data_IF_287093635951
#
_entry.id   IF_287093635951
#
_cell.length_a   1.000
_cell.length_b   1.000
_cell.length_c   1.000
_cell.angle_alpha   90.00
_cell.angle_beta   90.00
_cell.angle_gamma   90.00
#
_symmetry.space_group_name_H-M   'P 1'
#
loop_
_entity.id
_entity.type
_entity.pdbx_description
1 polymer ?
#
# COMPACT_ATOMS: atom_id res chain seq x y z
N UNK A 1 1.06 -27.87 9.85
CA UNK A 1 1.19 -26.50 8.74
C UNK A 1 0.60 -25.47 9.87
N UNK A 2 0.65 -24.28 10.37
CA UNK A 2 -0.36 -23.41 11.06
C UNK A 2 -0.59 -22.63 10.00
N UNK A 3 -1.58 -22.78 9.41
CA UNK A 3 -3.00 -21.18 8.48
C UNK A 3 -3.00 -21.01 10.05
N UNK A 4 -2.54 -19.63 9.92
CA UNK A 4 -3.18 -18.27 11.31
C UNK A 4 -4.10 -18.24 10.28
N UNK A 5 -5.47 -19.05 11.11
CA UNK A 5 -6.79 -18.09 10.84
C UNK A 5 -6.69 -17.04 11.24
N UNK A 6 -7.54 -16.02 10.59
CA UNK A 6 -7.81 -14.36 11.50
C UNK A 6 -9.28 -14.81 12.11
N UNK A 7 -9.12 -14.58 13.15
CA UNK A 7 -10.47 -15.25 14.32
C UNK A 7 -11.02 -13.80 13.46
N UNK A 8 -12.61 -14.14 13.47
CA UNK A 8 -13.65 -12.93 12.79
C UNK A 8 -13.47 -11.12 13.29
N UNK A 9 -12.83 -11.06 14.64
CA UNK A 9 -13.18 -10.18 15.54
C UNK A 9 -11.61 -9.55 15.74
N UNK A 10 -10.74 -9.80 14.90
CA UNK A 10 -9.67 -8.89 14.88
C UNK A 10 -9.41 -7.31 14.04
N UNK A 11 -8.75 -6.74 14.28
CA UNK A 11 -8.89 -5.27 13.53
C UNK A 11 -7.79 -5.18 12.57
N UNK A 12 -7.41 -4.83 11.43
CA UNK A 12 -5.67 -4.79 10.48
C UNK A 12 -5.55 -3.16 11.07
N UNK A 13 -4.44 -3.61 11.00
CA UNK A 13 -3.56 -2.23 11.77
C UNK A 13 -2.59 -2.01 10.07
N UNK A 14 -2.61 -0.97 10.12
CA UNK A 14 -1.67 -0.14 8.58
C UNK A 14 -1.30 0.66 9.21
N UNK A 15 0.03 1.26 8.63
CA UNK A 15 1.40 2.10 8.96
C UNK A 15 1.82 2.92 8.41
N UNK A 16 1.49 4.16 7.97
CA UNK A 16 2.65 5.11 6.93
C UNK A 16 2.27 6.41 7.22
N UNK A 17 2.80 6.94 6.12
CA UNK A 17 2.52 8.35 6.22
C UNK A 17 1.32 8.96 5.21
N UNK A 18 0.74 9.70 6.58
CA UNK A 18 -0.59 10.53 5.91
C UNK A 18 -0.05 12.09 5.63
N UNK A 19 -0.60 12.17 4.56
CA UNK A 19 -0.11 13.83 3.99
C UNK A 19 -1.47 14.94 3.55
N UNK A 20 -0.95 15.82 3.38
CA UNK A 20 -1.99 16.91 2.87
C UNK A 20 -2.22 17.30 1.79
N UNK A 21 -2.96 16.64 0.56
CA UNK A 21 -2.90 16.61 -0.85
C UNK A 21 -3.72 18.12 -1.31
N UNK A 22 -2.99 18.72 -2.31
CA UNK A 22 -3.40 20.11 -2.85
C UNK A 22 -3.62 19.76 -4.38
N UNK A 23 -4.64 19.57 -4.80
CA UNK A 23 -4.80 19.20 -6.18
C UNK A 23 -5.15 21.09 -6.58
N UNK A 24 -4.36 20.87 -7.53
CA UNK A 24 -4.91 21.75 -9.04
C UNK A 24 -6.62 21.31 -9.40
N UNK A 25 -7.29 22.88 -9.13
CA UNK A 25 -8.72 22.64 -9.95
C UNK A 25 -8.98 21.95 -11.08
N UNK A 26 -9.80 20.91 -11.78
CA UNK A 26 -10.28 20.50 -12.71
C UNK A 26 -8.37 19.72 -13.22
N UNK A 27 -8.12 19.91 -14.50
CA UNK A 27 -6.90 19.96 -15.25
C UNK A 27 -6.06 20.87 -15.38
N UNK A 28 -5.97 22.25 -14.28
CA UNK A 28 -5.10 23.15 -14.68
C UNK A 28 -4.15 22.57 -14.57
N UNK A 29 -2.87 23.35 -14.85
CA UNK A 29 -1.55 23.57 -14.58
C UNK A 29 -1.44 24.04 -13.00
N UNK A 30 -0.53 24.09 -12.50
CA UNK A 30 0.26 24.88 -11.26
C UNK A 30 0.41 26.23 -11.53
N UNK A 31 0.70 26.59 -12.60
CA UNK A 31 0.91 27.80 -13.68
C UNK A 31 -0.37 28.51 -13.94
N UNK A 32 -1.45 27.72 -13.82
CA UNK A 32 -2.76 28.13 -14.20
C UNK A 32 -3.64 28.27 -13.24
N UNK A 33 -3.54 28.12 -11.99
CA UNK A 33 -4.56 28.38 -10.80
C UNK A 33 -3.69 29.19 -9.46
N UNK A 34 -4.44 29.81 -8.82
CA UNK A 34 -4.29 30.56 -7.60
C UNK A 34 -4.86 29.44 -6.53
N UNK A 35 -5.77 28.74 -6.70
CA UNK A 35 -6.40 27.90 -5.61
C UNK A 35 -6.62 26.72 -5.87
N UNK A 36 -6.27 25.80 -4.75
CA UNK A 36 -6.53 24.41 -4.64
C UNK A 36 -7.40 23.59 -3.69
N UNK A 37 -7.71 22.59 -4.09
CA UNK A 37 -8.38 21.77 -3.27
C UNK A 37 -7.67 20.38 -2.76
N UNK A 38 -7.60 21.07 -1.48
CA UNK A 38 -7.50 20.45 -0.24
C UNK A 38 -7.78 18.92 0.16
N UNK A 39 -7.88 18.27 0.34
CA UNK A 39 -7.94 16.38 0.78
C UNK A 39 -6.42 15.66 1.72
N UNK A 40 -7.01 15.02 2.73
CA UNK A 40 -5.69 14.29 3.01
C UNK A 40 -5.70 12.72 2.48
N UNK A 41 -4.55 12.11 2.34
CA UNK A 41 -3.66 10.97 1.59
C UNK A 41 -2.93 10.55 1.71
N UNK A 42 -2.32 9.16 1.25
CA UNK A 42 -1.44 8.56 2.16
C UNK A 42 -1.66 7.03 1.63
N UNK A 43 -1.01 6.01 1.15
CA UNK A 43 -0.75 4.94 0.84
C UNK A 43 -1.76 4.00 1.79
N UNK A 44 -0.88 3.84 2.53
CA UNK A 44 -1.64 2.80 3.81
C UNK A 44 -3.06 3.37 4.51
N UNK A 45 -3.34 4.90 4.70
CA UNK A 45 -4.13 5.19 4.98
C UNK A 45 -5.64 5.26 3.95
N UNK A 46 -5.26 5.40 2.88
CA UNK A 46 -5.55 4.51 1.61
C UNK A 46 -6.64 3.44 1.82
N UNK A 47 -5.85 2.58 2.01
CA UNK A 47 -5.83 1.39 2.20
C UNK A 47 -6.62 1.00 3.25
N UNK A 48 -6.30 1.44 4.38
CA UNK A 48 -7.51 1.71 5.62
C UNK A 48 -8.72 2.38 5.46
N UNK A 49 -8.67 3.37 4.93
CA UNK A 49 -10.34 4.03 4.52
C UNK A 49 -10.85 2.73 3.43
N UNK A 50 -10.47 2.27 2.40
CA UNK A 50 -11.19 0.96 2.11
C UNK A 50 -11.16 -0.03 2.73
N UNK A 51 -10.64 -0.55 3.37
CA UNK A 51 -11.09 -1.61 4.46
C UNK A 51 -12.26 -1.08 5.50
N UNK A 52 -12.00 0.11 6.11
CA UNK A 52 -13.08 0.61 6.90
C UNK A 52 -14.27 0.40 5.97
N UNK A 53 -14.20 1.27 4.65
CA UNK A 53 -15.77 1.07 4.03
C UNK A 53 -16.54 -0.69 3.58
N UNK A 54 -15.36 -1.55 3.24
CA UNK A 54 -15.53 -2.79 3.03
C UNK A 54 -16.08 -3.90 4.67
N UNK A 55 -16.13 -2.98 5.68
CA UNK A 55 -16.71 -3.05 7.18
C UNK A 55 -15.74 -3.27 8.08
N UNK A 56 -14.30 -3.65 7.54
CA UNK A 56 -12.93 -4.60 8.25
C UNK A 56 -12.58 -2.94 9.30
N UNK A 57 -12.61 -3.67 10.60
CA UNK A 57 -12.06 -2.81 11.75
C UNK A 57 -10.84 -2.31 11.71
N UNK A 58 -10.28 -1.05 11.02
CA UNK A 58 -8.88 -0.82 11.07
C UNK A 58 -8.40 0.24 11.62
N UNK A 59 -7.08 -0.05 12.12
CA UNK A 59 -6.88 1.45 13.16
C UNK A 59 -5.40 2.10 11.73
N UNK A 60 -5.37 2.93 11.98
CA UNK A 60 -4.11 3.40 10.85
C UNK A 60 -3.10 4.41 12.42
N UNK A 61 -2.05 3.89 11.62
CA UNK A 61 -0.61 4.44 12.80
C UNK A 61 0.14 5.70 11.48
N UNK A 62 0.59 6.48 12.42
CA UNK A 62 1.21 7.29 11.93
C UNK A 62 2.18 8.28 12.74
N UNK A 63 2.59 9.45 12.26
CA UNK A 63 2.94 10.53 13.31
C UNK A 63 2.49 11.53 12.67
N UNK A 64 2.27 12.35 13.73
CA UNK A 64 1.41 13.77 12.78
C UNK A 64 1.84 14.76 14.00
N UNK A 65 2.28 16.48 13.57
CA UNK A 65 2.38 17.36 14.30
C UNK A 65 1.28 17.70 15.06
N UNK A 66 1.62 18.69 16.37
CA UNK A 66 0.49 19.30 17.00
C UNK A 66 0.11 20.49 16.68
N UNK A 67 -0.78 20.43 15.76
CA UNK A 67 -1.74 21.57 15.25
C UNK A 67 -2.59 21.37 14.51
N UNK A 68 -3.34 22.12 14.22
CA UNK A 68 -5.25 22.43 13.52
C UNK A 68 -5.13 21.77 12.28
N UNK A 69 -4.14 21.77 11.60
CA UNK A 69 -3.64 21.07 10.30
C UNK A 69 -4.11 19.43 10.65
N UNK A 70 -3.03 19.14 11.45
CA UNK A 70 -2.95 17.68 11.72
C UNK A 70 -4.45 17.20 12.56
N UNK A 71 -5.43 18.25 13.40
CA UNK A 71 -6.37 18.00 13.17
C UNK A 71 -7.45 17.52 12.64
N UNK A 72 -7.54 18.55 11.75
CA UNK A 72 -8.58 18.57 10.54
C UNK A 72 -7.93 17.26 9.87
N UNK A 73 -7.01 16.57 9.36
CA UNK A 73 -6.28 15.68 9.33
C UNK A 73 -7.33 14.36 9.68
N UNK A 74 -6.68 14.25 11.05
CA UNK A 74 -7.75 13.21 12.12
C UNK A 74 -9.02 13.26 12.01
N UNK A 75 -9.31 14.44 12.00
CA UNK A 75 -11.37 14.53 11.91
C UNK A 75 -11.54 14.28 10.54
N UNK A 76 -10.83 14.20 9.28
CA UNK A 76 -11.18 13.89 7.99
C UNK A 76 -11.65 12.26 8.28
N UNK A 77 -9.96 11.54 8.50
CA UNK A 77 -10.27 9.87 8.76
C UNK A 77 -11.00 9.43 9.72
N UNK A 78 -11.37 9.97 10.92
CA UNK A 78 -12.77 9.73 11.67
C UNK A 78 -13.73 9.94 11.11
N UNK A 79 -14.32 10.39 9.90
CA UNK A 79 -15.09 10.76 9.51
C UNK A 79 -15.38 9.07 8.65
N UNK A 80 -14.69 8.54 8.04
CA UNK A 80 -14.96 6.92 7.43
C UNK A 80 -14.72 6.47 8.77
N UNK A 81 -14.63 6.51 9.54
CA UNK A 81 -14.83 5.44 10.78
C UNK A 81 -13.63 4.74 10.99
N UNK A 82 -12.44 5.40 10.66
CA UNK A 82 -10.94 4.79 10.66
C UNK A 82 -10.43 5.32 12.05
N UNK A 83 -10.03 4.11 13.05
CA UNK A 83 -9.37 4.01 14.10
C UNK A 83 -8.04 5.18 14.06
N UNK A 84 -8.18 5.80 15.02
CA UNK A 84 -6.66 6.91 15.15
C UNK A 84 -5.61 6.90 16.58
N UNK A 85 -6.02 5.78 17.46
CA UNK A 85 -5.71 5.84 18.39
C UNK A 85 -4.23 5.69 18.30
N UNK A 86 -3.54 4.91 17.32
CA UNK A 86 -2.53 4.75 16.73
C UNK A 86 -1.71 6.04 16.40
N UNK A 87 -2.07 7.17 16.44
CA UNK A 87 -1.20 8.54 16.00
C UNK A 87 -0.79 8.84 17.17
N UNK A 88 0.86 8.78 16.65
CA UNK A 88 1.71 9.80 17.87
C UNK A 88 1.94 10.88 16.94
N UNK A 89 1.84 12.11 18.15
CA UNK A 89 1.98 13.46 18.10
C UNK A 89 3.47 14.00 18.21
N UNK A 90 3.86 15.06 17.08
CA UNK A 90 5.63 15.45 17.26
C UNK A 90 5.91 15.62 15.55
N UNK A 91 7.38 16.65 15.99
CA UNK A 91 7.56 16.70 14.79
C UNK A 91 7.23 18.04 14.67
N UNK A 92 7.58 18.89 13.42
CA UNK A 92 6.70 20.20 13.11
C UNK A 92 5.91 20.40 12.20
N UNK A 93 5.56 19.66 11.07
CA UNK A 93 4.95 20.20 10.21
C UNK A 93 4.27 18.30 9.33
N UNK A 94 3.07 18.68 8.81
CA UNK A 94 3.04 17.54 7.85
C UNK A 94 3.64 17.26 6.73
N UNK A 95 3.29 16.59 5.98
CA UNK A 95 3.96 16.40 4.80
C UNK A 95 3.09 16.48 3.70
N UNK A 96 3.51 17.00 2.63
CA UNK A 96 2.36 17.57 1.63
C UNK A 96 2.82 17.21 0.55
N UNK A 97 2.14 17.34 -0.80
CA UNK A 97 2.12 17.07 -1.80
C UNK A 97 0.75 17.60 -2.96
N UNK A 98 1.25 18.17 -3.80
CA UNK A 98 0.65 18.65 -4.84
C UNK A 98 0.63 18.05 -6.47
N UNK A 99 -0.99 17.99 -7.15
CA UNK A 99 -1.69 17.38 -7.93
C UNK A 99 -1.77 18.28 -8.77
N UNK A 100 -1.19 18.28 -9.89
CA UNK A 100 -2.06 18.49 -11.40
C UNK A 100 -2.52 17.42 -12.17
N UNK A 101 -3.98 17.11 -12.40
CA UNK A 101 -4.64 16.15 -13.14
C UNK A 101 -3.72 15.78 -14.48
N UNK A 102 -3.75 14.50 -14.74
CA UNK A 102 -3.56 14.73 -16.26
C UNK A 102 -5.08 14.88 -17.16
N UNK A 103 -4.49 15.10 -18.90
CA UNK A 103 -5.76 14.74 -18.90
C UNK A 103 -5.22 14.51 -20.72
N UNK A 104 -6.00 13.04 -21.66
CA UNK A 104 -5.94 13.01 -22.38
C UNK A 104 -4.42 11.96 -22.48
N UNK A 105 -3.71 12.75 -23.02
CA UNK A 105 -1.68 12.32 -23.50
C UNK A 105 -1.30 13.06 -22.30
N UNK A 106 -1.34 14.07 -21.62
CA UNK A 106 -0.60 15.04 -20.39
C UNK A 106 -0.90 14.12 -19.58
N UNK A 107 0.58 13.48 -19.04
CA UNK A 107 0.19 12.74 -17.48
C UNK A 107 0.21 13.66 -16.57
N UNK A 108 -0.44 13.37 -15.63
CA UNK A 108 -0.43 13.63 -13.96
C UNK A 108 0.80 14.02 -13.51
N UNK A 109 1.20 15.18 -12.83
CA UNK A 109 2.47 15.66 -12.18
C UNK A 109 2.14 15.54 -10.81
N UNK A 110 3.16 15.23 -9.90
CA UNK A 110 2.97 15.29 -8.44
C UNK A 110 4.24 15.66 -8.43
N UNK A 111 4.37 16.54 -7.25
CA UNK A 111 5.43 17.28 -6.95
C UNK A 111 5.46 17.12 -4.78
N UNK A 112 6.21 16.52 -4.84
CA UNK A 112 6.13 16.17 -3.26
C UNK A 112 7.05 17.14 -2.41
N UNK A 113 6.52 17.69 -1.74
CA UNK A 113 6.82 18.22 -0.05
C UNK A 113 7.10 17.66 1.49
N UNK A 114 7.66 16.79 1.63
CA UNK A 114 7.54 15.69 2.68
C UNK A 114 8.96 15.50 3.49
N UNK A 115 10.11 16.12 2.60
CA UNK A 115 11.47 16.23 3.56
C UNK A 115 11.24 16.86 5.13
N UNK A 116 11.52 16.51 6.15
CA UNK A 116 11.66 16.87 7.89
C UNK A 116 9.88 17.04 8.00
N UNK A 117 9.18 16.43 7.49
CA UNK A 117 7.81 15.98 7.80
C UNK A 117 7.22 15.36 9.53
N UNK A 118 6.82 15.25 10.45
CA UNK A 118 6.89 14.78 11.25
C UNK A 118 6.68 13.29 11.42
N UNK A 119 5.99 12.56 10.58
CA UNK A 119 6.63 11.06 9.66
C UNK A 119 8.21 10.30 9.27
N UNK A 120 8.71 11.84 8.79
CA UNK A 120 10.03 11.58 8.42
C UNK A 120 11.02 11.59 9.33
N UNK A 121 10.38 12.09 10.25
CA UNK A 121 11.17 12.19 11.74
C UNK A 121 11.15 11.14 12.62
N UNK A 122 10.33 10.09 12.31
CA UNK A 122 9.98 8.74 13.29
C UNK A 122 11.52 8.50 13.47
N UNK A 123 11.73 7.10 14.22
CA UNK A 123 12.58 6.13 14.98
C UNK A 123 11.56 5.61 15.46
N UNK A 124 12.61 4.46 16.05
CA UNK A 124 12.52 3.49 16.77
C UNK A 124 12.16 3.67 17.98
N UNK A 125 11.53 2.96 19.08
CA UNK A 125 10.97 3.50 20.17
C UNK A 125 10.02 4.13 20.11
N UNK A 126 9.44 5.15 19.52
CA UNK A 126 8.43 6.34 19.51
C UNK A 126 6.99 5.71 19.54
N UNK A 127 6.84 4.73 18.61
CA UNK A 127 5.63 3.37 18.80
C UNK A 127 5.33 2.41 19.68
N UNK A 128 4.62 2.49 20.59
CA UNK A 128 3.89 1.51 21.76
C UNK A 128 3.49 0.19 21.09
N UNK A 129 4.51 -0.53 19.65
CA UNK A 129 4.09 -1.52 18.66
C UNK A 129 3.07 -2.66 19.31
N UNK A 130 3.36 -3.05 21.06
CA UNK A 130 2.73 -4.07 21.97
C UNK A 130 1.81 -3.68 21.92
N UNK A 131 1.49 -2.47 22.64
CA UNK A 131 0.06 -2.43 23.23
C UNK A 131 -0.74 -2.05 21.84
N UNK A 132 -0.35 -1.52 20.59
CA UNK A 132 -0.90 -1.14 19.13
C UNK A 132 -1.78 -2.56 18.17
N UNK A 133 -0.87 -3.32 18.43
CA UNK A 133 -0.85 -4.61 17.62
C UNK A 133 -1.33 -5.89 18.63
N UNK A 134 -1.71 -5.52 19.71
CA UNK A 134 -2.05 -6.91 20.51
C UNK A 134 -3.39 -7.65 20.31
N UNK A 135 -4.51 -6.97 19.79
CA UNK A 135 -5.72 -7.06 19.20
C UNK A 135 -5.56 -7.30 18.16
N UNK A 136 -4.64 -6.88 17.03
CA UNK A 136 -4.79 -7.20 15.75
C UNK A 136 -4.42 -8.20 15.14
N UNK A 137 -5.10 -8.81 13.98
CA UNK A 137 -5.35 -10.39 13.34
C UNK A 137 -4.18 -9.63 11.81
N UNK A 138 -3.65 -7.83 11.36
CA UNK A 138 -3.00 -8.56 10.20
C UNK A 138 -2.35 -7.55 10.17
N UNK A 139 -1.53 -7.01 9.84
CA UNK A 139 -0.75 -5.78 9.98
C UNK A 139 -0.03 -5.46 8.57
N UNK A 140 -0.05 -4.15 7.93
CA UNK A 140 -0.32 -3.85 6.46
C UNK A 140 0.99 -2.91 6.36
N UNK A 141 1.93 -2.55 6.00
CA UNK A 141 2.59 -1.22 5.27
C UNK A 141 3.00 -1.41 3.93
N UNK A 142 4.02 -0.59 3.58
CA UNK A 142 4.61 -0.09 2.08
C UNK A 142 5.90 0.24 2.58
N UNK A 143 6.73 0.21 1.07
CA UNK A 143 7.96 0.71 1.24
C UNK A 143 8.51 1.85 1.61
N UNK A 144 7.06 3.08 0.72
CA UNK A 144 7.50 4.23 1.27
C UNK A 144 8.17 5.06 2.80
N UNK A 145 7.05 4.04 3.89
CA UNK A 145 7.73 4.23 5.32
C UNK A 145 9.32 4.32 5.65
N UNK A 146 10.21 3.01 4.97
CA UNK A 146 11.23 2.63 4.44
C UNK A 146 12.27 3.47 3.90
N UNK A 147 11.88 4.12 2.52
CA UNK A 147 12.21 4.71 1.73
C UNK A 147 12.74 6.09 1.94
N UNK A 148 12.24 6.90 3.23
CA UNK A 148 12.34 7.99 3.67
C UNK A 148 13.88 8.51 4.72
N UNK A 149 13.82 7.35 5.66
CA UNK A 149 15.59 7.70 6.08
C UNK A 149 15.86 6.55 6.86
N UNK A 150 17.21 5.97 6.92
CA UNK A 150 17.11 4.57 7.70
C UNK A 150 16.39 4.47 8.80
N UNK A 151 16.34 5.73 9.47
CA UNK A 151 15.24 5.49 11.39
C UNK A 151 14.06 5.39 10.86
N UNK A 152 13.64 5.43 9.60
CA UNK A 152 12.20 5.06 8.89
C UNK A 152 12.30 3.34 8.50
N UNK A 153 13.42 3.25 7.91
CA UNK A 153 13.29 1.82 7.81
C UNK A 153 13.56 0.87 9.22
N UNK A 154 14.34 1.40 10.11
CA UNK A 154 14.78 0.31 11.27
C UNK A 154 13.08 0.59 12.29
N UNK A 155 12.17 1.94 12.41
CA UNK A 155 10.94 1.70 12.88
C UNK A 155 10.15 1.12 11.90
N UNK A 156 10.17 0.58 10.80
CA UNK A 156 9.46 -0.71 10.47
C UNK A 156 9.78 -1.57 10.12
N UNK A 157 11.44 -2.25 10.23
CA UNK A 157 11.81 -3.39 11.28
C UNK A 157 11.39 -3.74 13.02
N UNK A 158 11.12 -2.44 13.20
CA UNK A 158 10.32 -2.67 15.06
C UNK A 158 9.29 -3.00 14.90
N UNK A 159 8.15 -2.54 14.01
CA UNK A 159 7.13 -2.79 13.50
C UNK A 159 6.94 -4.80 13.27
N UNK A 160 7.57 -4.59 12.27
CA UNK A 160 7.60 -6.19 11.90
C UNK A 160 7.65 -7.19 12.59
N UNK A 161 8.92 -6.73 13.35
CA UNK A 161 9.63 -7.69 14.66
C UNK A 161 8.45 -8.15 15.27
N UNK A 162 7.63 -7.10 16.15
CA UNK A 162 6.52 -7.17 16.76
C UNK A 162 5.27 -7.73 16.45
N UNK A 163 5.16 -7.55 14.90
CA UNK A 163 3.99 -8.25 14.39
C UNK A 163 3.89 -9.66 14.34
N UNK A 164 5.23 -10.27 13.74
CA UNK A 164 5.57 -11.21 13.77
C UNK A 164 6.11 -12.38 14.60
N UNK A 165 6.13 -11.36 16.02
CA UNK A 165 6.53 -12.10 17.90
C UNK A 165 4.99 -12.84 17.98
N UNK A 166 3.95 -11.74 17.61
CA UNK A 166 2.68 -11.74 17.85
C UNK A 166 1.61 -11.98 17.27
N UNK A 167 2.68 -13.12 16.13
CA UNK A 167 1.64 -14.04 15.03
C UNK A 167 0.65 -13.29 14.25
N UNK A 168 0.87 -11.98 13.65
CA UNK A 168 -0.10 -11.32 12.93
C UNK A 168 0.35 -11.89 11.56
N UNK A 169 -0.90 -11.92 10.84
CA UNK A 169 -0.55 -12.22 9.58
C UNK A 169 -0.24 -10.80 8.65
N UNK A 170 1.11 -10.47 8.04
CA UNK A 170 1.53 -9.32 7.88
C UNK A 170 1.74 -9.06 6.08
N UNK A 171 1.29 -7.94 5.59
CA UNK A 171 1.18 -7.54 4.15
C UNK A 171 2.09 -6.46 4.10
N UNK A 172 2.74 -6.30 2.76
CA UNK A 172 3.44 -5.61 2.57
C UNK A 172 3.23 -5.09 0.71
N UNK A 173 3.07 -3.22 0.45
CA UNK A 173 2.85 -3.26 -0.67
C UNK A 173 4.33 -2.75 -0.78
N UNK A 174 5.18 -2.83 -2.48
CA UNK A 174 6.24 -2.79 -2.51
C UNK A 174 6.58 -0.85 -2.53
N UNK A 175 5.61 -0.77 -3.45
CA UNK A 175 5.60 0.63 -3.58
C UNK A 175 6.74 1.54 -3.76
N UNK A 176 7.55 1.04 -4.46
CA UNK A 176 8.86 1.65 -4.65
C UNK A 176 8.86 3.35 -5.54
N UNK A 177 9.05 4.21 -4.81
CA UNK A 177 9.33 5.58 -5.45
C UNK A 177 10.76 5.70 -5.67
N UNK A 178 11.30 5.88 -7.04
CA UNK A 178 12.54 6.16 -7.00
C UNK A 178 13.33 7.40 -6.55
N UNK A 179 12.13 8.41 -6.44
CA UNK A 179 13.04 10.14 -5.98
C UNK A 179 12.87 9.85 -4.62
N UNK A 180 12.62 8.86 -3.52
CA UNK A 180 12.41 8.58 -2.18
C UNK A 180 14.02 7.89 -1.42
N UNK A 181 14.73 7.11 -2.35
CA UNK A 181 15.90 6.64 -2.24
C UNK A 181 16.67 7.86 -1.79
N UNK A 182 16.95 8.46 -1.00
CA UNK A 182 17.71 9.72 -1.43
C UNK A 182 19.03 9.50 -0.02
N UNK A 183 18.79 8.77 0.93
CA UNK A 183 19.99 8.33 2.19
C UNK A 183 20.98 7.95 1.89
N UNK A 184 21.72 7.42 0.42
CA UNK A 184 23.06 6.48 0.75
C UNK A 184 22.80 5.08 0.37
N UNK A 185 21.34 4.38 0.59
CA UNK A 185 21.35 2.58 0.18
C UNK A 185 20.26 2.91 -0.79
N UNK A 186 20.31 1.49 -1.63
CA UNK A 186 19.39 0.85 -2.48
C UNK A 186 18.11 0.12 -2.08
N UNK A 187 17.05 0.66 -2.91
CA UNK A 187 15.62 -0.75 -2.41
C UNK A 187 16.06 -1.31 -1.87
N UNK A 188 16.68 -2.03 -2.88
CA UNK A 188 17.09 -3.25 -2.22
C UNK A 188 17.40 -4.07 -1.28
N UNK A 189 18.55 -3.17 -0.95
CA UNK A 189 19.09 -3.28 0.58
C UNK A 189 18.62 -2.89 1.66
N UNK A 190 17.30 -2.09 1.56
CA UNK A 190 16.40 -2.06 2.56
C UNK A 190 15.50 -2.71 2.32
N UNK A 191 14.88 -3.12 1.26
CA UNK A 191 13.52 -3.51 1.18
C UNK A 191 13.82 -5.43 1.90
N UNK A 192 14.52 -5.83 0.82
CA UNK A 192 14.78 -7.30 1.17
C UNK A 192 14.90 -7.81 2.46
N UNK A 193 15.56 -7.20 3.67
CA UNK A 193 15.27 -7.91 4.65
C UNK A 193 14.18 -8.08 5.45
N UNK A 194 13.31 -6.28 4.97
CA UNK A 194 12.03 -5.97 5.85
C UNK A 194 10.97 -7.04 5.07
N UNK A 195 11.20 -7.57 3.47
CA UNK A 195 9.81 -8.12 3.00
C UNK A 195 9.99 -9.44 3.75
N UNK A 196 11.02 -10.34 3.98
CA UNK A 196 11.06 -11.33 4.94
C UNK A 196 9.86 -11.82 5.54
N UNK A 197 9.32 -10.56 6.20
CA UNK A 197 8.54 -10.82 7.57
C UNK A 197 7.01 -10.51 6.85
N UNK A 198 6.83 -10.61 5.49
CA UNK A 198 5.67 -10.49 4.50
C UNK A 198 5.20 -11.87 4.40
N UNK A 199 3.98 -12.01 4.54
CA UNK A 199 3.08 -13.13 4.44
C UNK A 199 2.32 -13.18 2.57
N UNK A 200 2.38 -11.65 2.45
CA UNK A 200 1.26 -10.91 1.30
C UNK A 200 2.29 -9.86 0.96
N UNK A 201 2.77 -10.18 -0.48
CA UNK A 201 3.20 -9.05 -1.01
C UNK A 201 2.36 -8.58 -2.84
N UNK A 202 2.28 -7.18 -2.45
CA UNK A 202 1.68 -6.33 -2.97
C UNK A 202 2.72 -6.02 -4.33
N UNK A 203 2.50 -5.72 -5.58
CA UNK A 203 3.50 -4.51 -6.26
C UNK A 203 3.16 -4.80 -7.82
N UNK A 204 3.89 -3.74 -8.75
CA UNK A 204 3.66 -3.75 -9.91
C UNK A 204 4.90 -4.63 -10.46
N UNK A 205 5.54 -5.00 -11.40
CA UNK A 205 6.22 -5.76 -11.98
C UNK A 205 7.56 -4.59 -11.94
N UNK A 206 7.48 -3.25 -12.48
CA UNK A 206 9.02 -2.82 -12.07
C UNK A 206 9.12 -2.38 -10.33
N UNK A 207 8.28 -2.42 -9.81
CA UNK A 207 8.82 -2.76 -8.15
C UNK A 207 9.52 -4.20 -7.96
N UNK A 208 9.28 -5.01 -8.52
CA UNK A 208 9.82 -6.28 -8.64
C UNK A 208 11.15 -5.90 -8.51
N UNK A 209 11.45 -5.33 -10.14
CA UNK A 209 12.82 -5.52 -10.88
C UNK A 209 13.09 -4.47 -9.34
N UNK A 210 13.59 -3.71 -9.32
CA UNK A 210 13.79 -2.75 -8.50
C UNK A 210 14.06 -3.24 -7.22
N UNK A 211 13.52 -4.11 -6.85
CA UNK A 211 13.51 -4.56 -5.16
C UNK A 211 14.34 -6.04 -5.40
N UNK A 212 14.11 -6.86 -5.68
CA UNK A 212 14.33 -8.45 -6.04
C UNK A 212 15.02 -8.47 -7.43
N UNK A 213 15.38 -7.43 -8.32
CA UNK A 213 16.40 -8.02 -9.60
C UNK A 213 15.40 -8.78 -10.30
N UNK A 214 14.01 -9.46 -10.26
CA UNK A 214 12.94 -9.95 -11.12
C UNK A 214 12.97 -9.04 -12.33
N UNK A 215 12.96 -9.51 -13.86
CA UNK A 215 12.73 -8.64 -15.03
C UNK A 215 11.26 -8.63 -15.15
N UNK A 216 10.63 -7.74 -15.45
CA UNK A 216 9.46 -8.01 -15.77
C UNK A 216 9.05 -8.87 -16.91
N UNK A 217 8.00 -9.81 -16.98
CA UNK A 217 7.09 -10.48 -17.94
C UNK A 217 6.80 -9.92 -19.24
N UNK A 218 5.81 -8.25 -18.79
CA UNK A 218 5.70 -7.52 -19.83
C UNK A 218 3.95 -7.51 -20.25
N UNK A 219 2.99 -6.66 -19.44
CA UNK A 219 2.10 -6.80 -19.90
C UNK A 219 1.70 -5.20 -20.86
N UNK A 220 1.23 -5.49 -22.02
CA UNK A 220 1.03 -4.52 -23.28
C UNK A 220 -0.19 -4.79 -23.94
N UNK A 221 -1.04 -5.18 -23.21
CA UNK A 221 -2.79 -5.09 -23.07
C UNK A 221 -3.46 -3.60 -23.96
N UNK A 222 -3.80 -3.74 -24.97
CA UNK A 222 -4.21 -2.54 -25.68
C UNK A 222 -6.07 -2.64 -25.86
N UNK A 223 -6.32 -4.52 -25.41
CA UNK A 223 -7.97 -3.95 -25.77
C UNK A 223 -7.99 -5.51 -24.31
N UNK A 224 -9.28 -5.81 -24.16
CA UNK A 224 -9.28 -7.31 -23.31
C UNK A 224 -9.20 -8.36 -23.94
N UNK A 225 -8.73 -8.08 -24.95
CA UNK A 225 -8.80 -10.06 -25.60
C UNK A 225 -7.06 -10.10 -25.91
N UNK A 226 -6.12 -9.33 -25.10
CA UNK A 226 -4.89 -9.21 -24.97
C UNK A 226 -4.11 -10.56 -24.16
N UNK A 227 -3.66 -11.26 -25.12
CA UNK A 227 -3.34 -12.83 -23.89
C UNK A 227 -2.27 -12.76 -22.98
N UNK A 228 -2.41 -12.97 -21.64
CA UNK A 228 -1.35 -13.26 -20.76
C UNK A 228 -0.62 -14.44 -21.11
N UNK A 229 1.01 -14.01 -20.51
CA UNK A 229 1.80 -14.75 -20.54
C UNK A 229 1.95 -15.64 -19.19
N UNK A 230 0.73 -16.68 -19.13
CA UNK A 230 0.88 -17.18 -17.52
C UNK A 230 2.00 -17.87 -17.41
N UNK A 231 2.63 -18.69 -18.17
CA UNK A 231 4.05 -19.08 -18.00
C UNK A 231 5.03 -18.37 -17.29
N UNK A 232 5.33 -16.79 -18.39
CA UNK A 232 6.08 -16.21 -17.70
C UNK A 232 5.75 -15.80 -16.24
N UNK A 233 4.70 -15.22 -15.97
CA UNK A 233 3.72 -15.04 -14.29
C UNK A 233 4.78 -16.35 -13.45
N UNK A 234 4.35 -17.37 -13.83
CA UNK A 234 4.06 -18.27 -13.01
C UNK A 234 6.02 -18.62 -12.75
N UNK A 235 6.79 -18.34 -14.05
CA UNK A 235 7.74 -18.48 -13.75
C UNK A 235 8.73 -17.08 -12.10
N UNK A 236 7.84 -15.78 -12.60
CA UNK A 236 8.35 -14.77 -12.29
C UNK A 236 7.68 -14.68 -10.23
N UNK A 237 6.52 -15.71 -10.03
CA UNK A 237 5.96 -15.64 -8.84
C UNK A 237 7.25 -16.54 -7.88
N UNK A 238 7.58 -17.70 -8.77
CA UNK A 238 8.85 -18.42 -8.22
C UNK A 238 9.92 -18.58 -7.59
N UNK A 239 10.35 -17.19 -8.35
CA UNK A 239 11.09 -16.62 -8.37
C UNK A 239 11.34 -15.44 -7.20
N UNK A 240 9.99 -14.80 -6.59
CA UNK A 240 9.83 -14.41 -5.80
C UNK A 240 9.88 -15.22 -4.22
N UNK A 241 9.11 -16.39 -4.14
CA UNK A 241 8.80 -17.12 -3.27
C UNK A 241 10.50 -17.53 -2.47
N UNK A 242 11.01 -17.84 -4.17
CA UNK A 242 13.14 -18.16 -3.41
C UNK A 242 13.96 -17.05 -2.56
N UNK A 243 13.04 -15.84 -3.17
CA UNK A 243 14.06 -14.90 -2.33
C UNK A 243 13.10 -14.56 -0.97
N UNK A 244 11.87 -14.35 -0.99
CA UNK A 244 11.22 -14.09 0.29
C UNK A 244 9.74 -15.57 0.48
N UNK A 245 10.54 -16.90 1.24
CA UNK A 245 10.08 -18.01 1.15
C UNK A 245 8.40 -18.12 2.34
N UNK A 246 8.90 -16.70 3.00
CA UNK A 246 7.54 -16.56 3.90
C UNK A 246 6.72 -16.08 3.12
N UNK A 247 6.77 -15.81 2.25
CA UNK A 247 5.49 -14.88 1.00
C UNK A 247 4.75 -16.22 0.85
N UNK A 248 3.23 -16.52 0.99
CA UNK A 248 1.92 -16.87 0.84
C UNK A 248 1.59 -17.00 -0.73
N UNK A 249 1.40 -15.47 -0.67
CA UNK A 249 0.87 -14.85 -1.64
C UNK A 249 1.11 -13.47 -2.42
N UNK A 250 1.88 -13.84 -3.23
CA UNK A 250 2.18 -12.63 -4.67
C UNK A 250 0.76 -12.08 -5.24
N UNK A 251 0.80 -10.58 -5.09
CA UNK A 251 0.21 -10.18 -6.29
C UNK A 251 0.39 -9.02 -6.93
N UNK A 252 0.67 -9.52 -8.06
CA UNK A 252 0.89 -8.18 -9.36
C UNK A 252 -0.16 -7.47 -9.58
N UNK A 253 -0.15 -6.23 -9.78
CA UNK A 253 -0.69 -5.33 -10.39
C UNK A 253 -0.04 -4.97 -11.47
N UNK A 254 -1.09 -5.58 -13.13
CA UNK A 254 -0.80 -5.28 -14.50
C UNK A 254 -2.09 -4.12 -15.02
N UNK A 255 -0.72 -3.25 -15.01
CA UNK A 255 -1.38 -1.75 -15.81
C UNK A 255 -0.55 -1.61 -17.33
N UNK A 256 -1.40 -1.20 -18.35
CA UNK A 256 -1.06 -0.52 -19.38
C UNK A 256 -1.80 0.52 -19.47
N UNK A 257 -1.40 2.09 -19.73
CA UNK A 257 -1.60 3.10 -19.59
C UNK A 257 -1.86 3.67 -21.20
N UNK A 258 -3.11 3.60 -21.59
CA UNK A 258 -3.35 4.12 -23.13
C UNK A 258 -3.42 5.50 -22.82
N UNK A 259 -4.45 6.06 -22.49
CA UNK A 259 -4.41 7.85 -21.69
C UNK A 259 -3.82 7.62 -20.64
N UNK A 260 -4.06 9.26 -20.17
CA UNK A 260 -4.28 9.76 -18.77
C UNK A 260 -5.22 9.10 -17.80
N UNK A 261 -6.63 8.86 -18.29
CA UNK A 261 -7.84 8.59 -17.51
C UNK A 261 -8.26 7.38 -18.45
N UNK A 262 -7.58 6.80 -19.38
CA UNK A 262 -7.99 5.23 -19.86
C UNK A 262 -6.50 4.44 -19.83
N UNK A 263 -7.20 3.22 -19.01
CA UNK A 263 -6.41 2.07 -18.27
C UNK A 263 -6.85 1.05 -19.00
N UNK A 264 -5.89 -0.08 -19.11
CA UNK A 264 -6.05 -1.68 -19.23
C UNK A 264 -5.55 -2.13 -17.90
N UNK A 265 -6.39 -2.48 -16.81
CA UNK A 265 -6.19 -3.27 -15.70
C UNK A 265 -6.23 -4.82 -15.50
N UNK A 266 -5.39 -5.34 -15.18
CA UNK A 266 -5.31 -7.05 -15.01
C UNK A 266 -5.13 -7.31 -13.53
N UNK A 267 -4.89 -8.27 -12.66
CA UNK A 267 -4.60 -9.05 -11.49
C UNK A 267 -3.56 -10.20 -11.40
N UNK A 268 -2.68 -10.34 -11.06
CA UNK A 268 -1.61 -12.28 -11.02
C UNK A 268 -1.87 -12.19 -9.39
N UNK A 269 -2.49 -13.30 -9.31
CA UNK A 269 -2.50 -13.66 -7.80
C UNK A 269 -1.36 -15.00 -8.08
N UNK A 270 -0.12 -14.91 -7.37
CA UNK A 270 0.62 -16.23 -7.48
C UNK A 270 0.81 -16.90 -5.56
N UNK A 271 0.13 -17.82 -5.82
CA UNK A 271 0.42 -18.65 -4.31
C UNK A 271 0.80 -20.28 -4.30
N UNK A 272 1.81 -20.87 -3.50
CA UNK A 272 2.22 -21.82 -3.37
C UNK A 272 2.25 -22.62 -4.59
N UNK A 273 3.05 -22.15 -5.62
CA UNK A 273 3.25 -22.70 -7.26
C UNK A 273 1.70 -22.48 -8.29
N UNK A 274 0.66 -22.27 -7.53
CA UNK A 274 -0.54 -21.83 -8.34
C UNK A 274 -0.76 -20.60 -8.63
N UNK A 275 -1.31 -20.15 -10.44
CA UNK A 275 -1.20 -18.68 -10.41
C UNK A 275 -2.65 -18.53 -10.95
N UNK A 276 -3.32 -17.73 -10.20
CA UNK A 276 -4.76 -17.09 -10.76
C UNK A 276 -4.66 -15.49 -11.29
N UNK A 277 -5.90 -15.41 -12.28
CA UNK A 277 -5.55 -14.02 -12.99
C UNK A 277 -7.03 -13.78 -13.20
N UNK A 278 -7.08 -12.31 -13.04
CA UNK A 278 -8.38 -11.79 -13.64
C UNK A 278 -8.42 -11.57 -15.25
N UNK A 279 -10.01 -11.41 -15.68
CA UNK A 279 -9.70 -10.90 -17.29
C UNK A 279 -9.24 -9.15 -17.13
N UNK A 280 -9.06 -8.80 -18.16
CA UNK A 280 -8.24 -7.80 -18.23
C UNK A 280 -9.97 -6.33 -18.52
N UNK A 281 -9.65 -5.65 -17.29
CA UNK A 281 -10.96 -4.50 -17.30
C UNK A 281 -10.20 -3.02 -18.27
N UNK A 282 -11.30 -2.63 -18.79
CA UNK A 282 -11.12 -1.59 -19.76
C UNK A 282 -11.80 -0.39 -18.65
N UNK A 283 -10.64 0.59 -18.67
CA UNK A 283 -11.60 2.05 -17.90
C UNK A 283 -10.99 2.93 -18.18
N UNK A 284 -12.11 3.11 -19.39
CA UNK A 284 -11.94 4.28 -20.21
C UNK A 284 -12.32 5.85 -19.52
N UNK A 285 -12.74 5.79 -18.02
CA UNK A 285 -12.90 7.29 -17.42
C UNK A 285 -12.59 7.28 -16.29
N UNK A 286 -10.90 7.23 -16.31
CA UNK A 286 -10.43 7.14 -15.01
C UNK A 286 -10.77 8.79 -14.16
N UNK A 287 -11.22 8.68 -13.40
CA UNK A 287 -11.99 10.14 -12.19
C UNK A 287 -10.69 10.72 -11.92
N UNK A 288 -9.96 9.79 -10.63
CA UNK A 288 -8.97 10.12 -9.56
C UNK A 288 -7.71 8.70 -9.62
N UNK A 289 -6.86 9.19 -10.04
CA UNK A 289 -5.79 7.98 -10.68
C UNK A 289 -4.72 7.83 -9.40
N UNK A 290 -4.78 8.65 -8.29
CA UNK A 290 -4.16 8.76 -7.12
C UNK A 290 -5.15 7.75 -6.36
N UNK A 291 -4.55 6.82 -5.81
CA UNK A 291 -5.25 5.41 -4.76
C UNK A 291 -5.36 4.42 -5.51
N UNK A 292 -5.69 4.63 -6.99
CA UNK A 292 -5.75 3.18 -7.51
C UNK A 292 -4.95 1.71 -7.14
N UNK A 293 -3.82 2.11 -6.84
CA UNK A 293 -3.04 0.80 -6.40
C UNK A 293 -3.18 0.87 -4.93
N UNK A 294 -3.87 1.55 -4.06
CA UNK A 294 -3.71 1.45 -2.62
C UNK A 294 -5.33 0.65 -2.50
N UNK A 295 -6.76 1.39 -3.75
CA UNK A 295 -8.02 0.64 -3.74
C UNK A 295 -7.19 -0.93 -3.80
N UNK A 296 -6.48 -1.31 -4.67
CA UNK A 296 -6.58 -2.83 -5.26
C UNK A 296 -5.88 -3.32 -4.15
N UNK A 297 -4.75 -2.83 -3.35
CA UNK A 297 -4.24 -3.79 -2.09
C UNK A 297 -5.24 -4.11 -1.14
N UNK A 298 -6.05 -2.60 -0.59
CA UNK A 298 -7.52 -2.73 0.02
C UNK A 298 -8.65 -4.36 -0.56
N UNK A 299 -8.74 -4.04 -1.50
CA UNK A 299 -9.65 -4.92 -2.09
C UNK A 299 -9.26 -6.53 -1.97
N UNK A 300 -7.72 -6.63 -2.45
CA UNK A 300 -6.82 -7.70 -2.23
C UNK A 300 -6.71 -8.27 -0.62
N UNK A 301 -6.48 -7.36 0.44
CA UNK A 301 -6.65 -7.94 1.74
C UNK A 301 -7.91 -8.29 2.14
N UNK A 302 -8.92 -7.41 1.95
CA UNK A 302 -10.49 -7.33 2.03
C UNK A 302 -10.69 -8.93 2.21
N UNK A 303 -10.63 -9.75 0.55
CA UNK A 303 -10.71 -10.67 -0.08
C UNK A 303 -9.91 -12.08 0.47
N UNK A 304 -8.67 -11.57 0.85
CA UNK A 304 -7.57 -12.33 2.12
C UNK A 304 -8.95 -12.76 3.02
N UNK A 305 -9.06 -11.74 3.79
CA UNK A 305 -9.86 -12.05 5.03
C UNK A 305 -10.97 -12.39 5.31
N UNK A 306 -11.67 -12.67 3.98
CA UNK A 306 -12.80 -13.44 3.45
C UNK A 306 -13.10 -14.85 3.50
N UNK A 307 -11.68 -15.37 2.86
CA UNK A 307 -11.18 -16.53 1.98
C UNK A 307 -10.80 -18.03 3.41
N UNK A 308 -9.93 -16.88 4.26
CA UNK A 308 -9.38 -17.47 5.22
C UNK A 308 -10.34 -17.63 6.51
N UNK A 309 -11.37 -16.90 6.58
CA UNK A 309 -12.61 -17.25 7.47
C UNK A 309 -13.21 -18.09 7.15
N UNK A 310 -13.42 -19.31 8.12
CA UNK A 310 -14.60 -20.43 8.23
C UNK A 310 -15.92 -19.99 7.22
N UNK A 311 -16.42 -20.57 5.69
CA UNK A 311 -17.47 -20.27 5.29
C UNK A 311 -18.47 -20.42 6.33
N UNK A 312 -20.16 -20.19 6.67
CA UNK A 312 -21.11 -20.88 6.90
C UNK A 312 -21.24 -21.96 6.34
N UNK A 313 -21.24 -22.22 5.38
CA UNK A 313 -21.03 -23.53 4.36
C UNK A 313 -20.43 -24.86 5.24
N UNK A 314 -18.93 -24.49 5.44
CA UNK A 314 -18.16 -25.46 6.41
C UNK A 314 -18.59 -26.00 7.59
N UNK A 315 -19.72 -25.24 7.90
CA UNK A 315 -20.37 -25.32 9.54
C UNK A 315 -22.06 -26.53 9.16
N UNK A 316 -22.22 -26.63 7.44
CA UNK A 316 -23.43 -27.04 7.25
C UNK A 316 -23.08 -28.61 6.54
N UNK A 317 -21.61 -28.89 6.52
CA UNK A 317 -20.97 -30.00 6.18
C UNK A 317 -20.53 -30.97 6.93
N UNK A 318 -20.70 -30.82 8.77
CA UNK A 318 -20.25 -31.37 9.88
C UNK A 318 -21.59 -31.36 10.95
#
# INVERSE_FOLDING_TARGET
MNTRAITQNKKVVTFGEVMLRLTAPKFQRFSQTNEFIATYGGSEANVAISLVNFGIPTEFVTRLPENAMAQACVNSLQAYGLGTDGIIYGGKRMGLYFLESGAAFRNSNVVYDREGSSFATLRPGMIDWEKILSDAGWFHWSGIAASLSQEGADACLEALQTADRLGLTISCDLNFRKKLWNYGKSASEVMLPLVQYSDVIFGAEPEYKEIFGIPPVGFKAVDTSYPLDLSGFKVFGQKVSEQAPRCQKMFLELRNTITSNHNLLAAILYSKGTLRHTGIYDIVHEVDRVGAGDAFVGGMIYGCLLYTSPSPRDYAAS
#
